data_IF_668353817515
#
_entry.id   IF_668353817515
#
_cell.length_a   1.000
_cell.length_b   1.000
_cell.length_c   1.000
_cell.angle_alpha   90.00
_cell.angle_beta   90.00
_cell.angle_gamma   90.00
#
_symmetry.space_group_name_H-M   'P 1'
#
loop_
_entity.id
_entity.type
_entity.pdbx_description
1 polymer ?
#
# COMPACT_ATOMS: atom_id res chain seq x y z
N UNK A 1 -1.72 13.98 -6.32
CA UNK A 1 -3.23 13.72 -6.83
C UNK A 1 -4.20 13.10 -7.96
N UNK A 2 -5.30 13.01 -8.19
CA UNK A 2 -5.52 12.42 -9.80
C UNK A 2 -5.34 13.32 -10.71
N UNK A 3 -5.77 13.27 -11.53
CA UNK A 3 -5.42 13.77 -13.39
C UNK A 3 -7.23 14.13 -13.19
N UNK A 4 -7.49 15.25 -14.18
CA UNK A 4 -9.05 15.09 -14.52
C UNK A 4 -9.74 13.71 -15.22
N UNK A 5 -8.86 13.17 -15.68
CA UNK A 5 -9.18 11.84 -16.26
C UNK A 5 -9.41 11.18 -15.30
N UNK A 6 -8.87 10.58 -14.43
CA UNK A 6 -8.47 9.92 -13.18
C UNK A 6 -9.82 10.07 -12.13
N UNK A 7 -9.74 11.30 -11.57
CA UNK A 7 -11.28 11.90 -10.85
C UNK A 7 -12.29 11.59 -12.12
N UNK A 8 -12.82 11.89 -12.99
CA UNK A 8 -13.80 11.58 -14.18
C UNK A 8 -13.97 10.28 -13.86
N UNK A 9 -12.99 8.99 -14.54
CA UNK A 9 -13.19 7.81 -14.25
C UNK A 9 -13.22 6.93 -12.82
N UNK A 10 -12.76 7.68 -11.55
CA UNK A 10 -13.45 7.17 -10.19
C UNK A 10 -14.60 7.68 -10.31
N UNK A 11 -14.81 8.45 -10.28
CA UNK A 11 -15.96 9.71 -10.25
C UNK A 11 -15.99 10.36 -8.60
N UNK A 12 -14.18 10.88 -8.46
CA UNK A 12 -14.01 11.36 -7.49
C UNK A 12 -14.48 12.68 -7.31
N UNK A 13 -14.48 13.84 -6.20
CA UNK A 13 -14.80 15.10 -5.74
C UNK A 13 -13.42 15.60 -5.84
N UNK A 14 -13.33 17.18 -6.69
CA UNK A 14 -12.04 17.52 -6.82
C UNK A 14 -11.47 17.87 -5.40
N UNK A 15 -10.02 17.44 -4.71
CA UNK A 15 -9.41 17.39 -3.94
C UNK A 15 -8.96 16.22 -3.05
N UNK A 16 -9.69 15.11 -3.64
CA UNK A 16 -10.09 13.67 -3.15
C UNK A 16 -8.44 13.35 -3.53
N UNK A 17 -7.89 12.17 -2.53
CA UNK A 17 -6.36 12.37 -3.03
C UNK A 17 -7.00 10.65 -3.66
N UNK A 18 -5.56 10.32 -4.14
CA UNK A 18 -5.63 8.86 -4.75
C UNK A 18 -5.35 7.78 -3.74
N UNK A 19 -5.04 6.83 -3.17
CA UNK A 19 -4.26 5.86 -3.06
C UNK A 19 -3.94 4.56 -4.18
N UNK A 20 -2.39 4.55 -4.27
CA UNK A 20 -1.95 3.91 -5.19
C UNK A 20 -1.48 2.90 -5.51
N UNK A 21 -1.62 2.00 -5.44
CA UNK A 21 -0.64 0.55 -5.37
C UNK A 21 0.01 -0.30 -6.45
N UNK A 22 1.15 -0.29 -6.18
CA UNK A 22 1.91 -1.17 -7.77
C UNK A 22 2.34 -2.60 -6.97
N UNK A 23 1.33 -3.16 -7.97
CA UNK A 23 1.86 -5.15 -7.53
C UNK A 23 2.59 -5.78 -8.70
N UNK A 24 3.39 -7.00 -8.43
CA UNK A 24 4.07 -6.73 -9.50
C UNK A 24 4.16 -8.54 -8.90
N UNK A 25 3.34 -9.40 -9.78
CA UNK A 25 3.54 -10.98 -9.62
C UNK A 25 4.42 -11.64 -10.19
N UNK A 26 5.31 -13.02 -9.63
CA UNK A 26 6.22 -13.43 -10.39
C UNK A 26 5.99 -14.57 -9.79
N UNK A 27 5.92 -15.60 -11.09
CA UNK A 27 5.98 -17.10 -10.98
C UNK A 27 7.48 -17.58 -9.78
N UNK A 28 7.15 -18.44 -9.41
CA UNK A 28 8.09 -19.45 -8.64
C UNK A 28 9.43 -19.42 -9.01
N UNK A 29 9.67 -19.51 -10.71
CA UNK A 29 10.78 -19.31 -11.12
C UNK A 29 11.93 -18.19 -11.07
N UNK A 30 10.84 -16.92 -10.83
CA UNK A 30 11.34 -15.51 -10.91
C UNK A 30 11.22 -15.06 -11.70
N UNK A 31 10.17 -15.29 -12.78
CA UNK A 31 9.43 -14.83 -13.96
C UNK A 31 8.54 -13.65 -14.08
N UNK A 32 8.58 -12.59 -14.58
CA UNK A 32 7.62 -11.50 -14.21
C UNK A 32 6.41 -11.82 -14.88
N UNK A 33 4.72 -11.99 -14.77
CA UNK A 33 4.10 -12.20 -14.81
C UNK A 33 3.06 -11.04 -14.68
N UNK A 34 3.11 -10.05 -14.32
CA UNK A 34 2.09 -9.43 -13.96
C UNK A 34 2.37 -7.76 -13.09
N UNK A 35 3.08 -6.51 -14.47
CA UNK A 35 2.99 -5.26 -13.07
C UNK A 35 1.12 -4.76 -13.18
N UNK A 36 0.92 -4.62 -12.30
CA UNK A 36 -0.63 -4.03 -11.72
C UNK A 36 -0.20 -2.68 -11.50
N UNK A 37 -1.53 -1.77 -11.78
CA UNK A 37 -1.77 -0.44 -11.13
C UNK A 37 -2.93 -0.46 -10.68
N UNK A 38 -2.66 -0.36 -9.59
CA UNK A 38 -3.94 0.08 -8.92
C UNK A 38 -4.31 1.41 -8.47
N UNK A 39 -5.16 2.38 -8.99
CA UNK A 39 -5.58 3.47 -8.26
C UNK A 39 -6.96 4.04 -7.64
N UNK A 40 -7.48 4.11 -6.58
CA UNK A 40 -8.60 4.08 -5.58
C UNK A 40 -8.68 5.44 -4.84
N UNK A 41 -10.09 5.68 -4.96
CA UNK A 41 -10.51 7.19 -4.23
C UNK A 41 -9.95 6.82 -2.80
N UNK A 42 -9.30 7.84 -2.01
CA UNK A 42 -8.57 7.45 -0.69
C UNK A 42 -9.78 8.27 0.31
N UNK A 43 -10.86 8.71 0.08
CA UNK A 43 -12.06 8.61 0.82
C UNK A 43 -13.16 7.35 0.69
N UNK A 44 -12.97 6.62 -0.08
CA UNK A 44 -13.60 5.10 0.10
C UNK A 44 -12.68 4.28 0.73
N UNK A 45 -11.65 3.64 0.46
CA UNK A 45 -10.42 2.72 0.73
C UNK A 45 -9.88 3.35 1.28
N UNK A 46 -9.75 2.16 2.53
CA UNK A 46 -8.06 1.94 2.63
C UNK A 46 -7.08 0.78 3.11
N UNK A 47 -6.35 0.61 2.96
CA UNK A 47 -5.48 -0.74 3.37
C UNK A 47 -4.86 -1.47 4.45
N UNK A 48 -5.59 -2.19 5.08
CA UNK A 48 -4.80 -2.75 6.51
C UNK A 48 -3.60 -3.92 6.16
N UNK A 49 -2.81 -4.32 6.99
CA UNK A 49 -2.50 -5.50 6.94
C UNK A 49 -1.67 -5.30 8.37
N UNK A 50 -1.60 -7.17 9.00
CA UNK A 50 -1.00 -6.87 10.08
C UNK A 50 0.41 -7.46 10.18
N UNK A 51 1.35 -6.73 10.92
CA UNK A 51 2.46 -6.53 11.23
C UNK A 51 2.57 -7.86 12.37
N UNK A 52 3.12 -8.65 11.70
CA UNK A 52 4.03 -9.39 12.66
C UNK A 52 5.37 -9.22 12.62
N UNK A 53 5.85 -8.81 14.42
CA UNK A 53 7.47 -8.86 14.59
C UNK A 53 8.24 -9.97 13.88
N UNK A 54 9.09 -9.66 13.04
CA UNK A 54 10.07 -10.27 12.26
C UNK A 54 11.19 -11.14 13.34
N UNK A 55 11.77 -12.12 13.48
CA UNK A 55 12.38 -12.58 13.98
C UNK A 55 13.72 -12.25 14.43
N UNK A 56 14.29 -11.67 13.55
CA UNK A 56 15.49 -10.21 13.55
C UNK A 56 15.50 -9.27 14.50
N UNK A 57 14.14 -8.89 14.90
CA UNK A 57 13.71 -7.98 16.16
C UNK A 57 14.77 -8.24 17.30
N UNK A 58 15.48 -7.21 17.61
CA UNK A 58 16.33 -7.82 18.92
C UNK A 58 15.54 -7.43 19.75
N UNK A 59 15.28 -7.98 21.06
CA UNK A 59 14.47 -7.60 22.13
C UNK A 59 15.78 -6.74 23.07
N UNK A 60 15.97 -5.52 22.61
CA UNK A 60 16.84 -4.93 23.89
C UNK A 60 16.72 -3.56 23.95
N UNK A 61 16.02 -3.02 25.02
CA UNK A 61 16.30 -2.07 25.89
C UNK A 61 15.92 -2.83 27.38
N UNK A 62 17.08 -2.27 28.37
CA UNK A 62 16.61 -2.71 29.83
C UNK A 62 15.53 -1.60 30.11
N UNK A 63 14.64 -2.35 31.21
CA UNK A 63 13.58 -1.62 31.85
C UNK A 63 14.80 -0.64 32.55
N UNK A 64 14.21 0.53 32.84
CA UNK A 64 14.64 1.76 34.07
C UNK A 64 14.62 1.07 35.21
N UNK A 65 15.86 1.22 35.88
CA UNK A 65 16.10 0.46 37.02
C UNK A 65 15.67 1.66 37.36
N UNK A 66 14.60 1.29 39.05
CA UNK A 66 13.44 2.11 39.78
C UNK A 66 14.90 2.41 40.59
#
# INVERSE_FOLDING_TARGET
>A
MPTPHEAETLQIARGIPLLRILRTTTSPDGTMLEINDTRMAADRFAVGYPLHRHPSARADRPEPRT
#
